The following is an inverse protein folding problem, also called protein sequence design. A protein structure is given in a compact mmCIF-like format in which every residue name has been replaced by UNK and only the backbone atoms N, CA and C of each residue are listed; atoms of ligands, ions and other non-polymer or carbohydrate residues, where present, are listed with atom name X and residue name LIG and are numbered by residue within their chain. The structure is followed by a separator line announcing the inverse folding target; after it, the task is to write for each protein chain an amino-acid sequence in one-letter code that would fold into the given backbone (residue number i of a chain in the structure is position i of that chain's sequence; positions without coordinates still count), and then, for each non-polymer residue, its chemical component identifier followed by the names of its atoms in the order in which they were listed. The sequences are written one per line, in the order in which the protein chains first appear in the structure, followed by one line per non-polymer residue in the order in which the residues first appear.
data_IF_744281246250
#
_entry.id   IF_744281246250
#
_cell.length_a   1.000
_cell.length_b   1.000
_cell.length_c   1.000
_cell.angle_alpha   90.00
_cell.angle_beta   90.00
_cell.angle_gamma   90.00
#
_symmetry.space_group_name_H-M   'P 1'
#
loop_
_entity.id
_entity.type
_entity.pdbx_description
1 polymer ?
#
# COMPACT_ATOMS: atom_id res chain seq x y z
N UNK A 1 1.93 -0.52 -10.33
CA UNK A 1 1.01 0.53 -10.82
C UNK A 1 0.21 0.06 -11.68
N UNK A 2 -0.61 0.14 -12.32
CA UNK A 2 -2.24 0.05 -13.24
C UNK A 2 -1.53 0.58 -14.42
N UNK A 3 -2.03 -0.61 -15.67
CA UNK A 3 -1.57 -0.38 -17.16
C UNK A 3 -1.93 0.45 -17.74
N UNK A 4 -1.28 1.20 -18.49
CA UNK A 4 -1.82 2.21 -19.72
C UNK A 4 -2.94 1.63 -20.49
N UNK A 5 -4.16 1.99 -20.98
CA UNK A 5 -4.79 1.36 -21.58
C UNK A 5 -4.67 1.51 -22.87
N UNK A 6 -3.90 2.57 -23.21
CA UNK A 6 -2.98 2.80 -25.07
C UNK A 6 -1.91 1.88 -24.98
N UNK A 7 -1.69 0.51 -23.90
CA UNK A 7 -1.22 -0.54 -24.03
C UNK A 7 -2.09 -2.22 -23.82
N UNK A 8 -3.42 -1.95 -24.13
CA UNK A 8 -4.30 -2.71 -23.29
C UNK A 8 -4.48 -3.53 -22.78
N UNK A 9 -3.82 -2.64 -21.77
CA UNK A 9 -3.99 -2.87 -20.36
C UNK A 9 -5.62 -2.59 -19.62
N UNK A 10 -6.16 -3.53 -18.75
CA UNK A 10 -7.52 -2.90 -17.89
C UNK A 10 -7.32 -2.96 -16.45
N UNK A 11 -7.77 -1.38 -15.64
CA UNK A 11 -7.70 -1.53 -14.75
C UNK A 11 -9.24 -1.99 -13.67
N UNK A 12 -10.31 -1.71 -14.64
CA UNK A 12 -11.65 -1.95 -14.43
C UNK A 12 -11.63 -3.33 -12.86
N UNK A 13 -12.55 -2.51 -11.97
CA UNK A 13 -13.71 -1.65 -12.28
C UNK A 13 -13.01 -0.13 -11.86
N UNK A 14 -11.53 -0.07 -11.53
CA UNK A 14 -11.07 1.05 -10.74
C UNK A 14 -10.77 2.44 -11.87
N UNK A 15 -11.06 3.51 -11.41
CA UNK A 15 -11.32 4.69 -12.47
C UNK A 15 -9.10 5.24 -12.84
N UNK A 16 -8.89 5.67 -13.88
CA UNK A 16 -7.54 5.53 -14.21
C UNK A 16 -6.69 4.21 -14.78
N UNK A 17 -5.84 5.39 -14.35
CA UNK A 17 -4.39 4.12 -15.15
C UNK A 17 -3.30 4.52 -15.32
N UNK A 18 -2.27 4.22 -15.32
CA UNK A 18 -0.63 4.05 -15.39
C UNK A 18 -0.52 5.60 -15.41
N UNK A 19 0.06 6.80 -14.58
CA UNK A 19 0.65 7.98 -14.13
C UNK A 19 -0.70 8.64 -13.53
N UNK A 20 -1.86 7.80 -13.13
CA UNK A 20 -2.87 8.81 -12.16
C UNK A 20 -2.90 7.78 -11.08
N UNK A 21 -3.02 9.08 -9.96
CA UNK A 21 -3.78 8.66 -8.27
C UNK A 21 -5.10 8.34 -8.07
N UNK A 22 -5.81 8.09 -9.60
CA UNK A 22 -6.97 7.09 -9.26
C UNK A 22 -6.87 5.64 -8.60
N UNK A 23 -7.81 5.00 -8.30
CA UNK A 23 -7.36 3.50 -8.11
C UNK A 23 -7.16 3.09 -9.05
N UNK A 24 -7.28 3.26 -10.38
CA UNK A 24 -7.19 2.32 -11.29
C UNK A 24 -5.26 2.40 -11.89
N UNK A 25 -4.66 3.65 -11.21
CA UNK A 25 -3.13 3.45 -11.15
C UNK A 25 -2.72 3.20 -10.47
N UNK A 26 -3.29 3.05 -9.01
CA UNK A 26 -2.27 3.29 -7.53
C UNK A 26 -2.95 1.82 -6.86
N UNK A 27 -4.13 1.23 -7.31
CA UNK A 27 -4.47 0.08 -6.50
C UNK A 27 -3.79 -1.44 -7.57
N UNK A 28 -3.51 -2.21 -6.92
CA UNK A 28 -2.50 -3.09 -7.65
C UNK A 28 -3.13 -4.47 -7.34
N UNK A 29 -2.95 -5.50 -8.12
CA UNK A 29 -3.29 -6.74 -7.63
C UNK A 29 -1.86 -7.19 -6.73
N UNK A 30 -2.31 -7.92 -5.66
CA UNK A 30 -1.10 -8.41 -4.80
C UNK A 30 -1.54 -9.71 -4.08
N UNK A 31 -1.45 -10.86 -3.61
CA UNK A 31 -1.57 -11.98 -2.82
C UNK A 31 -0.27 -12.57 -1.99
N UNK A 32 -0.32 -12.92 -0.72
CA UNK A 32 0.45 -14.01 -0.05
C UNK A 32 0.21 -15.34 -0.57
N UNK A 33 1.26 -16.46 -0.51
CA UNK A 33 0.85 -17.62 -0.11
C UNK A 33 1.99 -17.85 1.09
N UNK A 34 1.76 -19.01 1.84
CA UNK A 34 2.24 -19.06 3.13
C UNK A 34 1.85 -20.59 3.79
N UNK A 35 2.68 -21.26 4.16
CA UNK A 35 2.20 -22.05 5.15
C UNK A 35 1.88 -21.83 6.57
N UNK A 36 2.60 -20.92 6.59
CA UNK A 36 2.31 -20.09 8.32
C UNK A 36 1.33 -19.34 8.09
N UNK A 37 0.24 -18.98 7.10
CA UNK A 37 -1.03 -18.17 6.90
C UNK A 37 -1.67 -19.31 8.05
N UNK A 38 -2.19 -18.70 9.02
CA UNK A 38 -3.30 -19.14 9.62
C UNK A 38 -4.25 -20.04 8.67
N UNK A 39 -5.10 -21.27 8.80
CA UNK A 39 -5.39 -21.81 8.37
C UNK A 39 -7.43 -21.04 7.31
N UNK A 40 -8.10 -20.21 8.53
CA UNK A 40 -9.01 -19.46 8.13
C UNK A 40 -8.92 -18.43 6.96
N UNK A 41 -7.32 -17.46 7.12
CA UNK A 41 -7.22 -16.37 5.84
C UNK A 41 -6.73 -16.74 4.45
N UNK A 42 -6.92 -18.78 4.48
CA UNK A 42 -6.27 -19.09 3.45
C UNK A 42 -7.74 -18.82 2.14
N UNK A 43 -7.92 -18.02 1.25
CA UNK A 43 -8.61 -17.78 -0.06
C UNK A 43 -9.40 -16.53 0.40
N UNK A 44 -9.29 -16.01 1.67
CA UNK A 44 -10.14 -14.76 2.29
C UNK A 44 -9.02 -13.81 1.39
N UNK A 45 -10.00 -12.36 1.53
CA UNK A 45 -9.36 -10.86 1.34
C UNK A 45 -8.83 -10.49 2.28
N UNK A 46 -8.06 -9.61 2.22
CA UNK A 46 -7.49 -8.49 3.41
C UNK A 46 -7.86 -6.99 2.86
N UNK A 47 -8.93 -6.47 3.51
CA UNK A 47 -9.08 -5.54 3.20
C UNK A 47 -8.89 -4.25 3.33
N UNK A 48 -7.66 -4.65 4.44
CA UNK A 48 -6.95 -3.34 5.36
C UNK A 48 -5.89 -2.33 4.26
N UNK A 49 -5.58 -1.40 4.97
CA UNK A 49 -4.64 -0.60 3.72
C UNK A 49 -3.16 -1.47 3.65
N UNK A 50 -2.75 -2.27 2.71
CA UNK A 50 -1.33 -2.38 2.48
C UNK A 50 -0.92 -1.30 2.05
N UNK A 51 0.92 -0.95 1.41
CA UNK A 51 1.46 0.22 1.29
C UNK A 51 3.02 -0.62 0.70
N UNK A 52 3.27 -0.29 -0.76
CA UNK A 52 4.58 -1.12 -0.86
C UNK A 52 5.63 -0.72 -0.06
N UNK A 53 5.27 0.66 0.49
CA UNK A 53 6.69 0.90 1.80
C UNK A 53 6.54 -0.57 2.84
N UNK A 54 5.80 -0.84 3.10
CA UNK A 54 5.33 -1.36 4.45
C UNK A 54 6.23 -2.96 4.05
N UNK A 55 6.19 -3.65 2.83
CA UNK A 55 7.37 -4.81 2.88
C UNK A 55 8.70 -4.70 3.10
N UNK A 56 9.30 -3.80 3.24
CA UNK A 56 10.71 -3.59 4.20
C UNK A 56 10.42 -3.72 5.57
N UNK A 57 9.77 -3.46 5.81
CA UNK A 57 9.45 -3.79 8.06
C UNK A 57 9.15 -4.98 7.83
N UNK A 58 7.54 -4.95 7.37
CA UNK A 58 6.92 -6.49 7.50
C UNK A 58 8.08 -7.87 7.30
N UNK A 59 8.80 -7.89 6.05
CA UNK A 59 9.50 -8.92 5.95
C UNK A 59 11.16 -8.30 7.35
N UNK A 60 11.36 -7.88 7.44
CA UNK A 60 12.48 -7.73 8.56
C UNK A 60 12.30 -8.01 9.92
N UNK A 61 10.90 -7.68 10.31
CA UNK A 61 10.62 -7.74 11.61
C UNK A 61 9.83 -8.91 11.69
N UNK A 62 8.70 -8.79 10.77
CA UNK A 62 7.97 -9.75 10.92
C UNK A 62 8.12 -11.34 10.45
N UNK A 63 9.08 -11.79 9.36
CA UNK A 63 9.51 -12.83 8.88
C UNK A 63 10.95 -13.20 9.19
N UNK A 64 12.00 -12.31 9.43
CA UNK A 64 13.46 -12.23 9.65
C UNK A 64 13.51 -12.16 11.32
N UNK A 65 12.82 -11.38 12.07
CA UNK A 65 12.60 -11.77 13.37
C UNK A 65 13.55 -10.27 13.25
N UNK A 66 14.00 -9.63 13.15
CA UNK A 66 15.36 -8.18 13.24
C UNK A 66 13.97 -7.34 14.24
N UNK A 67 14.90 -6.49 14.97
CA UNK A 67 14.34 -5.53 16.10
C UNK A 67 14.25 -4.28 15.22
N UNK A 68 13.74 -3.43 15.98
CA UNK A 68 13.67 -1.92 15.32
C UNK A 68 14.17 -1.75 14.22
N UNK A 69 13.87 -1.07 12.84
CA UNK A 69 14.61 -0.73 11.95
C UNK A 69 15.01 0.96 12.55
N UNK A 70 15.79 0.82 13.38
CA UNK A 70 15.89 2.49 13.63
C UNK A 70 16.32 3.59 13.16
N UNK A 71 15.62 4.54 13.22
CA UNK A 71 16.06 5.92 12.61
C UNK A 71 17.12 6.64 12.89
N UNK A 72 18.81 6.26 12.48
CA UNK A 72 20.03 6.46 12.70
C UNK A 72 20.59 5.40 11.58
N UNK A 73 19.94 4.62 11.49
CA UNK A 73 20.66 4.15 9.99
C UNK A 73 19.92 5.13 8.84
N UNK A 74 20.81 5.70 8.14
CA UNK A 74 20.47 6.57 6.64
C UNK A 74 19.42 6.63 5.96
N UNK A 75 18.11 5.56 6.56
CA UNK A 75 17.06 5.61 5.92
C UNK A 75 16.01 5.71 6.80
N UNK A 76 15.29 7.00 6.87
CA UNK A 76 13.89 6.98 7.15
C UNK A 76 13.15 6.12 6.46
N UNK A 77 11.97 5.24 7.11
CA UNK A 77 11.08 4.74 6.10
C UNK A 77 9.68 4.90 6.66
N UNK A 78 8.51 5.10 5.60
CA UNK A 78 7.36 5.30 6.35
C UNK A 78 6.49 3.67 6.29
N UNK A 79 7.11 2.82 5.82
CA UNK A 79 6.99 1.18 6.32
C UNK A 79 6.37 1.20 7.58
N UNK A 80 5.03 -0.10 7.89
CA UNK A 80 4.97 -0.37 8.73
C UNK A 80 4.84 -2.08 9.32
N UNK A 81 5.29 -2.46 9.60
CA UNK A 81 5.33 -4.05 10.06
C UNK A 81 3.84 -4.47 10.31
N UNK A 82 3.05 -4.87 8.68
CA UNK A 82 1.57 -5.57 8.77
C UNK A 82 1.83 -7.29 9.00
N UNK A 83 3.15 -8.19 9.45
CA UNK A 83 2.90 -9.54 9.12
C UNK A 83 1.96 -10.15 10.01
N UNK A 84 1.74 -9.74 11.46
CA UNK A 84 0.84 -10.69 12.46
C UNK A 84 -0.67 -10.09 11.31
N UNK A 85 -0.81 -8.51 11.32
CA UNK A 85 -2.05 -8.50 9.81
C UNK A 85 -2.29 -9.23 8.89
N UNK A 86 -1.63 -9.70 8.25
CA UNK A 86 -1.25 -10.42 6.95
C UNK A 86 -1.45 -12.06 7.29
N UNK A 87 -0.83 -12.03 8.77
CA UNK A 87 -1.03 -13.89 8.81
C UNK A 87 -1.62 -14.24 10.27
N UNK A 88 -2.64 -13.53 10.18
CA UNK A 88 -2.96 -13.87 11.93
C UNK A 88 -4.61 -12.71 11.74
N UNK A 89 -5.69 -13.30 12.28
CA UNK A 89 -7.03 -12.76 12.74
C UNK A 89 -6.53 -11.83 13.12
N UNK A 90 -6.61 -10.43 13.43
CA UNK A 90 -6.59 -9.28 14.08
C UNK A 90 -7.61 -7.69 13.89
N UNK A 91 -8.38 -7.30 15.30
CA UNK A 91 -9.23 -6.58 15.02
C UNK A 91 -9.09 -5.15 14.59
N UNK A 92 -7.67 -4.61 14.33
CA UNK A 92 -6.99 -3.89 13.86
C UNK A 92 -5.75 -3.90 13.47
N UNK A 93 -5.52 -3.77 11.72
CA UNK A 93 -4.74 -3.28 11.16
C UNK A 93 -3.25 -2.27 11.25
N UNK A 94 -2.25 -2.01 11.30
CA UNK A 94 -1.66 -1.32 12.09
C UNK A 94 -1.25 -0.01 10.97
N UNK A 95 -1.54 -0.42 9.41
CA UNK A 95 -2.01 0.95 8.96
C UNK A 95 -3.01 1.45 8.68
N UNK A 96 -3.24 3.15 8.80
CA UNK A 96 -4.44 3.64 8.73
C UNK A 96 -4.80 4.78 7.62
N UNK A 97 -3.85 5.01 7.85
CA UNK A 97 -3.48 6.29 6.89
C UNK A 97 -1.94 6.22 5.96
N UNK A 98 -2.42 6.80 4.28
CA UNK A 98 -1.07 6.70 3.56
C UNK A 98 -1.11 7.49 2.68
N UNK A 99 0.24 8.47 2.47
CA UNK A 99 0.27 9.33 1.41
C UNK A 99 0.70 8.45 0.04
N UNK A 100 -0.13 8.77 -1.07
CA UNK A 100 0.03 8.55 -2.10
C UNK A 100 1.28 8.75 -3.16
N UNK A 101 1.38 10.13 -3.19
CA UNK A 101 2.26 10.87 -3.97
C UNK A 101 1.68 12.29 -3.23
N UNK A 102 2.89 13.49 -3.36
CA UNK A 102 2.92 14.72 -3.24
C UNK A 102 3.71 15.05 -4.50
N UNK A 103 2.88 15.79 -5.24
CA UNK A 103 4.05 16.37 -6.35
C UNK A 103 3.75 18.09 -6.90
N UNK A 104 4.96 18.62 -6.41
CA UNK A 104 4.48 19.95 -7.12
C UNK A 104 4.80 20.87 -8.38
N UNK A 105 3.96 21.12 -8.88
CA UNK A 105 4.19 21.83 -10.02
C UNK A 105 4.67 23.29 -9.90
N UNK A 106 4.66 24.19 -8.76
CA UNK A 106 5.08 25.10 -8.66
C UNK A 106 3.60 26.19 -8.91
N UNK A 107 4.08 27.15 -9.81
CA UNK A 107 2.72 28.19 -9.75
C UNK A 107 1.64 27.68 -10.48
N UNK A 108 1.70 26.32 -10.73
CA UNK A 108 0.75 25.89 -11.64
C UNK A 108 -0.39 25.08 -10.41
N UNK A 109 0.17 24.54 -9.19
CA UNK A 109 -0.30 23.89 -8.15
C UNK A 109 0.17 22.85 -7.60
N UNK A 110 -0.49 21.84 -7.07
CA UNK A 110 0.41 20.86 -6.42
C UNK A 110 -1.06 19.14 -6.81
N UNK A 111 -0.35 18.30 -6.88
CA UNK A 111 -1.14 17.43 -7.51
C UNK A 111 -1.02 15.95 -5.93
N UNK A 112 -1.98 15.27 -5.90
CA UNK A 112 -1.42 14.60 -4.65
C UNK A 112 -2.87 13.68 -4.21
N UNK A 113 -2.61 12.69 -3.17
CA UNK A 113 -3.72 11.40 -2.76
C UNK A 113 -3.01 11.37 -1.49
N UNK A 114 -3.97 11.24 -0.81
CA UNK A 114 -3.82 10.65 1.10
C UNK A 114 -4.81 9.56 0.99
N UNK A 115 -5.11 8.48 1.50
CA UNK A 115 -6.39 7.74 2.07
C UNK A 115 -5.92 7.68 3.72
N UNK A 116 -7.65 7.76 4.07
CA UNK A 116 -6.98 7.50 5.74
C UNK A 116 -8.31 6.39 5.79
N UNK A 117 -8.42 5.51 6.13
CA UNK A 117 -9.54 4.38 6.56
C UNK A 117 -10.27 4.22 4.98
N UNK A 118 -11.36 4.17 4.54
CA UNK A 118 -12.22 4.41 3.91
C UNK A 118 -12.15 5.43 3.24
N UNK A 119 -11.42 6.72 3.16
CA UNK A 119 -11.40 7.88 2.65
C UNK A 119 -10.24 7.98 2.04
N UNK A 120 -10.09 8.86 0.81
CA UNK A 120 -9.06 9.33 0.09
C UNK A 120 -9.13 11.16 -0.34
N UNK A 121 -8.80 11.64 -0.04
CA UNK A 121 -8.79 13.06 -1.08
C UNK A 121 -7.75 12.72 -1.92
N UNK A 122 -8.16 13.25 -3.09
CA UNK A 122 -7.24 13.72 -4.10
C UNK A 122 -7.15 14.94 -4.30
N UNK A 123 -6.25 15.81 -4.89
CA UNK A 123 -6.08 17.09 -5.18
C UNK A 123 -5.40 17.47 -6.95
N UNK A 124 -5.41 18.03 -7.85
CA UNK A 124 -4.77 17.98 -8.74
C UNK A 124 -4.59 17.28 -9.74
N UNK A 125 -5.82 16.13 -9.91
CA UNK A 125 -6.20 14.99 -11.11
C UNK A 125 -7.35 15.59 -11.93
#
# INVERSE_FOLDING_TARGET
NGGCSSNAASNAPFRGEKNSLYEGGVRTAAFIHSPLLDQTLRGTTYDSPFHMVDWLPTILQGIVGVGEITPGSSVVHNGLNQWDALTKVVDHPPRQSYLYNLEDYGDVGFRGAVGYGSMKLLVGE
#
